data_IF_561472542474
#
_entry.id   IF_561472542474
#
_cell.length_a   1.000
_cell.length_b   1.000
_cell.length_c   1.000
_cell.angle_alpha   90.00
_cell.angle_beta   90.00
_cell.angle_gamma   90.00
#
_symmetry.space_group_name_H-M   'P 1'
#
loop_
_entity.id
_entity.type
_entity.pdbx_description
1 polymer ?
#
# COMPACT_ATOMS: atom_id res chain seq x y z
N UNK A 1 -8.38 -10.99 -22.74
CA UNK A 1 -7.00 -10.24 -22.41
C UNK A 1 -7.22 -9.18 -21.61
N UNK A 2 -7.50 -9.42 -20.23
CA UNK A 2 -7.48 -8.16 -19.19
C UNK A 2 -7.46 -8.69 -17.97
N UNK A 3 -7.29 -9.49 -17.24
CA UNK A 3 -6.79 -10.35 -16.31
C UNK A 3 -5.80 -9.68 -15.52
N UNK A 4 -4.66 -8.82 -15.96
CA UNK A 4 -3.18 -7.97 -15.38
C UNK A 4 -3.70 -6.80 -14.79
N UNK A 5 -5.05 -6.35 -15.50
CA UNK A 5 -4.78 -4.66 -15.22
C UNK A 5 -5.95 -4.05 -13.97
N UNK A 6 -6.88 -4.46 -14.08
CA UNK A 6 -7.54 -4.72 -12.72
C UNK A 6 -7.04 -5.24 -11.45
N UNK A 7 -6.07 -5.68 -11.60
CA UNK A 7 -5.78 -6.28 -9.90
C UNK A 7 -4.64 -4.84 -9.53
N UNK A 8 -4.00 -3.88 -9.98
CA UNK A 8 -3.05 -2.92 -9.74
C UNK A 8 -4.32 -1.69 -9.13
N UNK A 9 -5.19 -1.34 -10.01
CA UNK A 9 -5.85 -0.53 -9.66
C UNK A 9 -6.70 -1.02 -8.14
N UNK A 10 -6.91 -2.39 -8.29
CA UNK A 10 -8.09 -2.71 -7.24
C UNK A 10 -6.89 -2.49 -5.84
N UNK A 11 -5.82 -2.88 -5.54
CA UNK A 11 -4.73 -2.54 -4.83
C UNK A 11 -4.51 -1.14 -4.66
N UNK A 12 -4.51 -0.42 -5.47
CA UNK A 12 -3.91 0.75 -5.57
C UNK A 12 -5.41 1.53 -4.49
N UNK A 13 -6.58 1.38 -5.07
CA UNK A 13 -7.87 1.62 -4.35
C UNK A 13 -7.86 1.43 -3.05
N UNK A 14 -7.35 0.07 -2.40
CA UNK A 14 -7.37 -0.12 -1.31
C UNK A 14 -6.49 -0.24 -0.49
N UNK A 15 -5.21 0.44 -0.89
CA UNK A 15 -4.14 1.22 -0.43
C UNK A 15 -4.47 2.44 -0.06
N UNK A 16 -5.34 3.37 -1.01
CA UNK A 16 -5.72 4.49 -0.34
C UNK A 16 -7.06 4.66 0.58
N UNK A 17 -7.58 3.27 0.89
CA UNK A 17 -8.50 3.38 1.48
C UNK A 17 -8.20 3.11 3.15
N UNK A 18 -6.85 2.22 3.12
CA UNK A 18 -6.40 2.00 4.25
C UNK A 18 -5.25 3.09 4.72
N UNK A 19 -4.74 3.83 3.81
CA UNK A 19 -3.72 5.06 4.02
C UNK A 19 -4.79 6.11 4.63
N UNK A 20 -6.14 6.20 4.18
CA UNK A 20 -6.98 7.62 4.47
C UNK A 20 -7.67 7.41 6.01
N UNK A 21 -7.78 5.75 6.41
CA UNK A 21 -8.59 5.19 7.81
C UNK A 21 -7.76 5.50 8.61
N UNK A 22 -5.88 5.28 8.41
CA UNK A 22 -5.00 5.83 9.35
C UNK A 22 -4.62 7.52 9.49
N UNK A 23 -4.23 7.86 8.37
CA UNK A 23 -3.98 9.31 8.05
C UNK A 23 -5.33 9.84 7.02
N UNK A 24 -6.27 10.29 8.21
CA UNK A 24 -7.17 11.19 7.93
C UNK A 24 -7.42 12.87 7.29
N UNK A 25 -5.96 13.14 7.71
CA UNK A 25 -5.60 14.18 6.92
C UNK A 25 -4.70 14.44 5.62
N UNK A 26 -4.79 13.33 5.27
CA UNK A 26 -4.44 12.99 3.83
C UNK A 26 -5.31 13.19 2.93
N UNK A 27 -5.37 13.94 1.87
CA UNK A 27 -6.62 14.70 1.45
C UNK A 27 -6.18 13.59 0.14
N UNK A 28 -5.29 13.58 -0.47
CA UNK A 28 -4.46 13.35 -1.65
C UNK A 28 -3.06 12.14 -1.54
N UNK A 29 -3.20 11.40 -2.23
CA UNK A 29 -2.23 9.95 -2.45
C UNK A 29 -1.80 9.88 -2.79
N UNK A 30 -0.92 10.49 -3.58
CA UNK A 30 0.02 10.16 -4.69
C UNK A 30 0.50 9.19 -5.14
N UNK A 31 0.78 7.80 -5.82
CA UNK A 31 1.59 6.68 -6.20
C UNK A 31 3.12 7.03 -5.59
N UNK A 32 3.50 8.24 -6.27
CA UNK A 32 5.08 8.45 -6.25
C UNK A 32 5.47 8.95 -5.00
N UNK A 33 4.68 9.43 -4.48
CA UNK A 33 5.38 9.97 -2.50
C UNK A 33 5.74 8.48 -1.67
N UNK A 34 6.31 8.79 -0.85
CA UNK A 34 6.68 7.70 0.20
C UNK A 34 5.58 7.88 1.15
N UNK A 35 5.04 6.80 1.94
CA UNK A 35 3.99 7.04 3.25
C UNK A 35 4.49 8.17 4.19
N UNK A 36 5.79 7.92 4.53
CA UNK A 36 6.38 9.12 5.18
C UNK A 36 6.09 11.04 5.13
N UNK A 37 6.33 10.88 3.75
CA UNK A 37 6.17 12.37 2.75
C UNK A 37 4.78 12.63 2.97
N UNK A 38 3.31 11.52 3.18
CA UNK A 38 2.00 11.78 2.96
C UNK A 38 2.12 12.36 4.94
N UNK A 39 3.02 11.81 6.08
CA UNK A 39 2.44 12.40 6.90
C UNK A 39 2.62 10.84 7.93
N UNK A 40 2.79 10.02 7.45
CA UNK A 40 2.81 8.70 7.92
C UNK A 40 4.25 9.02 8.89
N UNK A 41 3.74 8.53 10.24
CA UNK A 41 4.74 7.93 11.43
C UNK A 41 5.47 6.78 11.58
N UNK A 42 6.16 6.98 12.10
CA UNK A 42 6.71 5.12 12.52
C UNK A 42 5.87 4.36 12.52
N UNK A 43 4.61 4.54 13.77
CA UNK A 43 3.54 3.81 14.07
C UNK A 43 2.58 4.09 12.85
N UNK A 44 2.45 4.36 11.86
CA UNK A 44 1.63 4.82 10.79
C UNK A 44 1.85 3.47 9.92
N UNK A 45 3.40 3.98 9.42
CA UNK A 45 3.61 3.24 8.30
C UNK A 45 3.63 1.68 8.42
N UNK A 46 3.93 1.19 9.78
CA UNK A 46 3.59 -0.09 9.91
C UNK A 46 1.97 -0.64 10.13
N UNK A 47 1.00 0.06 10.68
CA UNK A 47 -0.08 -0.18 10.64
C UNK A 47 -0.24 -0.28 9.00
N UNK A 48 -0.38 0.34 8.36
CA UNK A 48 -0.66 0.77 6.87
C UNK A 48 -0.45 -0.97 6.21
N UNK A 49 1.22 -1.17 6.38
CA UNK A 49 1.50 -2.48 5.81
C UNK A 49 0.91 -3.50 6.58
N UNK A 50 0.70 -3.77 7.89
CA UNK A 50 -0.06 -4.30 8.03
C UNK A 50 -1.32 -4.99 7.98
N UNK A 51 -1.93 -3.80 7.84
CA UNK A 51 -3.57 -3.83 7.46
C UNK A 51 -3.77 -4.40 5.88
N UNK A 52 -2.53 -3.62 4.98
CA UNK A 52 -2.55 -4.06 3.65
C UNK A 52 -2.40 -5.87 3.42
N UNK A 53 -1.44 -6.31 4.26
CA UNK A 53 -1.05 -7.71 4.81
C UNK A 53 -1.35 -8.78 4.65
N UNK A 54 -2.57 -7.90 5.41
CA UNK A 54 -4.02 -9.03 6.24
C UNK A 54 -5.06 -8.72 5.24
N UNK A 55 -5.36 -7.78 4.99
CA UNK A 55 -6.42 -7.40 3.85
C UNK A 55 -6.31 -8.39 2.65
N UNK A 56 -4.89 -8.60 1.93
CA UNK A 56 -4.35 -9.59 0.88
C UNK A 56 -3.89 -10.69 0.82
N UNK A 57 -3.62 -11.23 2.34
CA UNK A 57 -3.42 -12.50 2.94
C UNK A 57 -1.70 -12.29 2.07
N UNK A 58 -0.92 -11.37 2.06
CA UNK A 58 0.35 -11.30 1.88
C UNK A 58 1.00 -11.74 3.14
N UNK A 59 2.20 -12.59 3.12
CA UNK A 59 3.01 -12.95 3.90
C UNK A 59 4.33 -11.97 3.93
N UNK A 60 4.66 -11.30 3.88
CA UNK A 60 6.28 -10.65 3.55
C UNK A 60 6.90 -9.97 5.09
N UNK A 61 8.31 -10.19 5.14
CA UNK A 61 8.79 -9.47 6.17
C UNK A 61 8.29 -8.11 5.98
N UNK A 62 8.35 -7.33 7.14
CA UNK A 62 8.46 -5.83 7.05
C UNK A 62 9.28 -5.10 6.83
N UNK A 63 10.86 -5.57 6.93
CA UNK A 63 11.95 -5.49 5.75
C UNK A 63 11.57 -4.90 4.48
N UNK A 64 11.28 -5.74 3.52
CA UNK A 64 10.68 -5.44 2.20
C UNK A 64 9.85 -4.21 2.41
N UNK A 65 8.94 -4.15 3.11
CA UNK A 65 7.82 -2.81 2.71
C UNK A 65 8.98 -1.41 3.04
N UNK A 66 9.99 -1.70 3.91
CA UNK A 66 10.82 -0.66 4.96
C UNK A 66 11.56 -0.17 3.40
N UNK A 67 12.24 -0.87 2.65
CA UNK A 67 12.76 -0.85 1.21
C UNK A 67 12.09 -0.63 0.44
N UNK A 68 10.84 -0.29 0.62
CA UNK A 68 9.71 0.58 -0.83
C UNK A 68 9.76 2.39 -0.73
N UNK A 69 10.16 2.35 -1.45
CA UNK A 69 10.22 4.05 -1.69
C UNK A 69 9.21 4.90 -2.09
N UNK A 70 8.30 4.41 -2.27
CA UNK A 70 6.82 5.10 -2.45
C UNK A 70 5.53 4.21 -3.05
N UNK A 71 4.24 4.65 -2.81
CA UNK A 71 3.52 4.09 -3.32
C UNK A 71 3.12 3.08 -4.15
N UNK A 72 3.78 3.63 -4.89
CA UNK A 72 3.17 2.94 -6.39
C UNK A 72 4.10 1.77 -6.45
N UNK A 73 5.39 1.55 -5.86
CA UNK A 73 6.38 0.68 -5.50
C UNK A 73 5.45 -0.61 -4.60
N UNK A 74 4.63 0.01 -3.32
CA UNK A 74 3.86 -0.60 -2.42
C UNK A 74 2.61 -1.55 -3.30
N UNK A 75 1.82 -0.58 -3.90
CA UNK A 75 0.81 -1.32 -5.13
C UNK A 75 1.39 -2.50 -5.66
N UNK A 76 2.64 -2.04 -6.59
CA UNK A 76 2.96 -3.46 -7.22
C UNK A 76 3.46 -4.07 -6.75
N UNK A 77 4.14 -4.53 -5.76
CA UNK A 77 4.42 -5.43 -4.73
C UNK A 77 3.35 -5.99 -4.35
N UNK A 78 2.39 -5.53 -4.00
CA UNK A 78 1.08 -6.37 -3.17
C UNK A 78 0.43 -6.78 -4.54
N UNK A 79 0.12 -6.39 -5.65
CA UNK A 79 -0.21 -6.20 -6.63
C UNK A 79 0.39 -7.70 -7.27
N UNK A 80 1.90 -7.88 -7.53
CA UNK A 80 2.37 -9.28 -7.75
C UNK A 80 1.94 -10.22 -6.91
N UNK A 81 1.94 -10.02 -5.71
CA UNK A 81 1.49 -11.28 -4.72
C UNK A 81 0.33 -11.64 -4.46
N UNK A 82 -1.16 -10.50 -4.96
CA UNK A 82 -1.92 -10.66 -4.60
C UNK A 82 -3.14 -11.17 -5.42
N UNK A 83 -2.43 -12.30 -6.55
CA UNK A 83 -2.62 -13.04 -7.80
C UNK A 83 -3.20 -13.90 -6.62
N UNK A 84 -4.55 -14.15 -6.26
CA UNK A 84 -5.78 -15.44 -6.22
C UNK A 84 -6.65 -15.29 -7.55
#
# INVERSE_FOLDING_TARGET
>A
MTSTQSTHSEVFTVVREVVSDILPEVTDIPGHKHLKDLGADSVDRVEIILALMDHFGVQAPMSDFSAVPDVDRLVAFLAERSTR
#
